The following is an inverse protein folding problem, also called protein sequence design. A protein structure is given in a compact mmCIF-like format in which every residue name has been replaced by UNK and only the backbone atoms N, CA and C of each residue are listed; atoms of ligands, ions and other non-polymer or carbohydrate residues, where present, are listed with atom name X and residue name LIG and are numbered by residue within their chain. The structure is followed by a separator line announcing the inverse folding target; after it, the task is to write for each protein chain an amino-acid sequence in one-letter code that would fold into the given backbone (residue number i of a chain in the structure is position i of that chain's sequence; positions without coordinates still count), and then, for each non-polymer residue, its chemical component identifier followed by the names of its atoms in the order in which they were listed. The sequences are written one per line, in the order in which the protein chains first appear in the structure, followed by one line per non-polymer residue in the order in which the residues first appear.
data_IF_828426780155
#
_entry.id   IF_828426780155
#
_cell.length_a   1.000
_cell.length_b   1.000
_cell.length_c   1.000
_cell.angle_alpha   90.00
_cell.angle_beta   90.00
_cell.angle_gamma   90.00
#
_symmetry.space_group_name_H-M   'P 1'
#
loop_
_entity.id
_entity.type
_entity.pdbx_description
1 polymer ?
#
# COMPACT_ATOMS: atom_id res chain seq x y z
N UNK A 1 -10.09 -44.93 -13.36
CA UNK A 1 -11.19 -44.61 -12.02
C UNK A 1 -12.10 -43.45 -12.30
N UNK A 2 -13.00 -43.05 -12.28
CA UNK A 2 -14.18 -42.10 -12.20
C UNK A 2 -13.95 -41.41 -10.35
N UNK A 3 -13.58 -40.01 -10.56
CA UNK A 3 -13.70 -39.30 -9.35
C UNK A 3 -15.18 -39.28 -8.73
N UNK A 4 -15.33 -39.74 -7.60
CA UNK A 4 -17.43 -39.48 -7.23
C UNK A 4 -17.30 -38.33 -6.96
N UNK A 5 -16.44 -37.46 -6.66
CA UNK A 5 -16.76 -36.23 -6.01
C UNK A 5 -17.20 -35.10 -7.59
N UNK A 6 -16.46 -35.64 -8.95
CA UNK A 6 -16.58 -34.57 -9.83
C UNK A 6 -16.67 -35.13 -10.96
N UNK A 7 -16.65 -36.72 -11.48
CA UNK A 7 -17.22 -37.28 -12.27
C UNK A 7 -15.83 -37.35 -13.24
N UNK A 8 -14.92 -36.65 -13.12
CA UNK A 8 -13.82 -37.09 -14.24
C UNK A 8 -12.62 -38.27 -14.07
N UNK A 9 -12.82 -38.50 -15.36
CA UNK A 9 -12.01 -40.12 -15.67
C UNK A 9 -10.83 -39.99 -15.05
N UNK A 10 -10.11 -40.36 -14.40
CA UNK A 10 -8.84 -40.73 -13.81
C UNK A 10 -7.58 -42.58 -14.32
N UNK A 11 -6.51 -42.05 -15.00
CA UNK A 11 -5.84 -43.28 -15.00
C UNK A 11 -5.85 -44.49 -13.63
N UNK A 12 -5.54 -45.31 -13.95
CA UNK A 12 -5.82 -46.38 -12.79
C UNK A 12 -4.52 -46.38 -11.91
N UNK A 13 -4.17 -46.15 -10.23
CA UNK A 13 -3.35 -45.56 -9.68
C UNK A 13 -3.00 -44.75 -9.36
N UNK A 14 -4.00 -42.89 -9.73
CA UNK A 14 -3.44 -42.10 -9.30
C UNK A 14 -4.12 -41.70 -7.42
N UNK A 15 -3.43 -41.51 -6.51
CA UNK A 15 -3.72 -41.48 -4.84
C UNK A 15 -4.22 -40.40 -4.46
N UNK A 16 -4.61 -39.65 -6.12
CA UNK A 16 -5.68 -38.44 -5.95
C UNK A 16 -6.13 -38.36 -7.24
N UNK A 17 -7.19 -37.48 -7.14
CA UNK A 17 -7.65 -36.95 -8.95
C UNK A 17 -7.36 -35.61 -9.32
N UNK A 18 -6.78 -35.97 -10.35
CA UNK A 18 -6.48 -34.40 -11.17
C UNK A 18 -6.56 -33.98 -11.59
N UNK A 19 -8.16 -33.89 -11.47
CA UNK A 19 -8.93 -32.90 -11.41
C UNK A 19 -9.51 -31.60 -10.78
N UNK A 20 -9.49 -32.49 -9.49
CA UNK A 20 -10.25 -31.55 -7.94
C UNK A 20 -9.46 -31.73 -6.76
N UNK A 21 -8.29 -32.82 -7.01
CA UNK A 21 -7.36 -33.01 -5.78
C UNK A 21 -8.05 -33.64 -4.79
N UNK A 22 -9.09 -34.55 -5.56
CA UNK A 22 -9.80 -35.33 -4.24
C UNK A 22 -8.70 -36.59 -3.79
N UNK A 23 -8.55 -37.21 -2.36
CA UNK A 23 -8.06 -38.60 -2.62
C UNK A 23 -8.88 -39.87 -3.08
N UNK A 24 -8.05 -40.71 -3.78
CA UNK A 24 -8.85 -41.36 -4.30
C UNK A 24 -8.82 -43.02 -3.22
N UNK A 25 -8.77 -43.06 -2.12
CA UNK A 25 -8.76 -43.98 -1.56
C UNK A 25 -10.15 -44.47 -0.75
N UNK A 26 -9.79 -45.86 -0.54
CA UNK A 26 -11.61 -46.83 0.08
C UNK A 26 -12.93 -45.69 0.81
N UNK A 27 -13.82 -45.85 0.05
CA UNK A 27 -14.82 -46.27 0.70
C UNK A 27 -15.50 -46.35 2.66
N UNK A 28 -15.72 -45.43 2.94
CA UNK A 28 -17.15 -45.34 3.51
C UNK A 28 -17.53 -44.19 4.02
N UNK A 29 -19.02 -43.76 4.03
CA UNK A 29 -19.70 -42.76 4.31
C UNK A 29 -21.14 -42.83 4.30
N UNK A 30 -22.27 -43.16 5.19
CA UNK A 30 -23.13 -43.87 4.82
C UNK A 30 -24.40 -42.92 4.44
N UNK A 31 -25.33 -44.46 3.82
CA UNK A 31 -26.59 -43.96 3.14
C UNK A 31 -27.76 -42.51 3.05
N UNK A 32 -27.61 -41.91 2.22
CA UNK A 32 -29.12 -41.04 2.34
C UNK A 32 -29.28 -41.57 1.27
N UNK A 33 -30.88 -42.02 1.08
CA UNK A 33 -31.44 -42.39 -0.27
C UNK A 33 -31.56 -42.18 -1.34
N UNK A 34 -31.47 -42.82 -2.74
CA UNK A 34 -32.10 -42.34 -4.11
C UNK A 34 -32.77 -43.28 -4.24
N UNK A 35 -34.33 -43.27 -5.06
CA UNK A 35 -35.14 -43.96 -5.79
C UNK A 35 -34.69 -44.35 -6.91
N UNK A 36 -35.37 -45.22 -7.89
CA UNK A 36 -34.33 -46.04 -8.20
C UNK A 36 -34.99 -45.22 -10.23
N UNK A 37 -34.27 -45.68 -10.77
CA UNK A 37 -34.37 -45.20 -12.15
C UNK A 37 -35.42 -45.93 -13.21
N UNK A 38 -35.69 -44.83 -14.02
CA UNK A 38 -36.40 -45.72 -15.28
C UNK A 38 -35.01 -45.24 -16.59
N UNK A 39 -35.21 -46.98 -17.47
CA UNK A 39 -34.62 -47.05 -19.06
C UNK A 39 -34.07 -46.24 -19.96
N UNK A 40 -33.07 -46.36 -20.39
CA UNK A 40 -32.51 -45.94 -21.34
C UNK A 40 -33.01 -46.65 -22.74
N UNK A 41 -32.70 -45.85 -24.00
CA UNK A 41 -32.81 -47.26 -25.23
C UNK A 41 -31.11 -46.98 -25.68
N UNK A 42 -30.60 -48.34 -26.09
CA UNK A 42 -29.94 -49.20 -27.35
C UNK A 42 -29.17 -48.29 -27.78
N UNK A 43 -28.32 -49.28 -28.70
CA UNK A 43 -26.82 -48.59 -29.13
C UNK A 43 -27.33 -48.28 -30.77
N UNK A 44 -26.79 -47.62 -31.70
CA UNK A 44 -26.89 -47.33 -32.78
C UNK A 44 -25.87 -46.58 -33.77
N UNK A 45 -24.28 -47.70 -34.01
CA UNK A 45 -23.78 -46.98 -34.53
C UNK A 45 -22.29 -45.90 -34.64
N UNK A 46 -21.42 -46.34 -34.84
CA UNK A 46 -20.21 -45.62 -34.46
C UNK A 46 -20.08 -44.87 -35.93
N UNK A 47 -20.23 -43.52 -35.84
CA UNK A 47 -19.57 -42.73 -36.54
C UNK A 47 -18.52 -41.85 -36.25
N UNK A 48 -17.30 -42.05 -36.90
CA UNK A 48 -16.13 -41.07 -36.34
C UNK A 48 -16.83 -39.82 -36.15
N UNK A 49 -16.72 -38.94 -34.94
CA UNK A 49 -16.80 -37.58 -34.86
C UNK A 49 -15.26 -36.87 -35.28
N UNK A 50 -15.48 -36.28 -36.84
CA UNK A 50 -14.65 -35.76 -37.48
C UNK A 50 -13.84 -34.80 -36.27
N UNK A 51 -12.68 -34.86 -36.03
CA UNK A 51 -12.31 -33.96 -35.02
C UNK A 51 -12.88 -32.11 -35.17
N UNK A 52 -13.76 -31.80 -34.81
CA UNK A 52 -14.00 -30.59 -34.74
C UNK A 52 -13.03 -29.32 -34.24
N UNK A 53 -12.21 -28.60 -35.29
CA UNK A 53 -11.06 -27.73 -34.85
C UNK A 53 -11.88 -26.84 -33.94
N UNK A 54 -11.05 -27.36 -32.44
CA UNK A 54 -10.96 -26.35 -31.06
C UNK A 54 -10.96 -25.13 -31.77
N UNK A 55 -11.95 -24.36 -30.73
CA UNK A 55 -11.45 -22.85 -30.84
C UNK A 55 -10.28 -22.97 -30.34
N UNK A 56 -9.56 -21.20 -31.17
CA UNK A 56 -7.96 -20.99 -30.95
C UNK A 56 -7.96 -20.44 -29.24
N UNK A 57 -6.62 -21.33 -28.94
CA UNK A 57 -6.71 -20.57 -27.56
C UNK A 57 -6.59 -19.29 -27.30
N UNK A 58 -7.27 -18.50 -25.73
CA UNK A 58 -7.20 -17.09 -25.68
C UNK A 58 -6.08 -17.01 -24.95
N UNK A 59 -5.55 -15.90 -25.09
CA UNK A 59 -4.51 -15.06 -24.46
C UNK A 59 -4.95 -14.39 -23.32
N UNK A 60 -4.51 -14.50 -22.24
CA UNK A 60 -4.77 -13.37 -21.65
C UNK A 60 -4.29 -11.99 -21.30
N UNK A 61 -5.39 -10.86 -21.59
CA UNK A 61 -4.85 -9.65 -21.91
C UNK A 61 -4.00 -9.08 -20.30
N UNK A 62 -4.07 -9.43 -19.34
CA UNK A 62 -3.24 -9.33 -18.01
C UNK A 62 -1.75 -9.75 -17.66
N UNK A 63 -1.96 -11.69 -17.76
CA UNK A 63 -0.38 -11.93 -17.37
C UNK A 63 -0.19 -12.94 -18.89
N UNK A 64 -0.97 -12.62 -19.90
CA UNK A 64 -0.19 -12.92 -21.05
C UNK A 64 -0.07 -14.80 -21.33
N UNK A 65 -0.35 -15.46 -20.24
CA UNK A 65 -0.30 -16.85 -20.15
C UNK A 65 -1.96 -17.24 -21.26
N UNK A 66 -1.27 -18.67 -22.09
CA UNK A 66 -2.56 -19.13 -23.59
C UNK A 66 -2.94 -20.00 -22.39
N UNK A 67 -4.50 -19.96 -22.87
CA UNK A 67 -5.56 -20.66 -22.07
C UNK A 67 -6.39 -21.57 -23.11
N UNK A 68 -6.90 -22.64 -22.65
CA UNK A 68 -7.33 -23.34 -23.55
C UNK A 68 -8.71 -22.43 -23.87
N UNK A 69 -9.52 -22.59 -25.49
CA UNK A 69 -10.98 -22.08 -25.63
C UNK A 69 -11.99 -21.77 -24.51
N UNK A 70 -12.06 -22.90 -24.12
CA UNK A 70 -13.57 -23.13 -23.38
C UNK A 70 -13.20 -21.97 -21.82
N UNK A 71 -12.23 -21.92 -21.81
CA UNK A 71 -11.54 -20.90 -20.08
C UNK A 71 -12.43 -19.71 -20.22
N UNK A 72 -13.21 -19.36 -19.41
CA UNK A 72 -13.79 -18.67 -18.49
C UNK A 72 -13.06 -17.49 -18.05
N UNK A 73 -11.97 -17.67 -17.37
CA UNK A 73 -10.92 -16.99 -16.75
C UNK A 73 -9.61 -17.75 -16.88
N UNK A 74 -8.60 -16.60 -16.84
CA UNK A 74 -7.40 -17.33 -16.90
C UNK A 74 -6.51 -18.26 -15.82
N UNK A 75 -6.55 -19.67 -16.56
CA UNK A 75 -5.96 -20.30 -15.16
C UNK A 75 -4.63 -20.10 -14.17
N UNK A 76 -3.43 -18.36 -14.78
CA UNK A 76 -2.84 -17.92 -14.00
C UNK A 76 -2.90 -17.35 -12.87
N UNK A 77 -3.77 -16.41 -13.39
CA UNK A 77 -4.05 -15.40 -13.08
C UNK A 77 -5.53 -14.52 -12.18
N UNK A 78 -6.88 -15.15 -12.76
CA UNK A 78 -8.06 -15.36 -12.82
C UNK A 78 -8.53 -14.06 -13.34
N UNK A 79 -7.66 -13.84 -14.32
CA UNK A 79 -8.80 -12.61 -14.97
C UNK A 79 -10.01 -13.44 -16.16
N UNK A 80 -10.92 -12.66 -16.26
CA UNK A 80 -11.98 -13.03 -17.32
C UNK A 80 -11.40 -13.29 -18.88
N UNK A 81 -11.62 -14.19 -19.29
CA UNK A 81 -11.34 -14.18 -20.74
C UNK A 81 -12.84 -14.68 -21.81
N UNK A 82 -12.93 -13.16 -22.19
CA UNK A 82 -14.37 -13.48 -23.56
C UNK A 82 -14.69 -12.06 -22.95
N UNK A 83 -14.80 -11.03 -22.82
CA UNK A 83 -15.00 -9.84 -23.05
C UNK A 83 -14.59 -8.80 -23.51
N UNK A 84 -15.37 -8.58 -24.82
CA UNK A 84 -14.85 -7.70 -25.70
C UNK A 84 -15.00 -5.94 -24.36
N UNK A 85 -14.40 -5.51 -23.99
CA UNK A 85 -14.84 -4.17 -23.66
C UNK A 85 -14.35 -3.65 -24.95
N UNK A 86 -15.62 -2.99 -25.31
CA UNK A 86 -15.70 -1.38 -26.11
C UNK A 86 -14.52 -0.47 -25.59
N UNK A 87 -14.06 0.09 -26.16
CA UNK A 87 -13.29 1.09 -25.75
C UNK A 87 -14.34 2.52 -25.53
N UNK A 88 -14.47 2.48 -24.03
CA UNK A 88 -15.23 3.88 -23.82
C UNK A 88 -16.22 3.57 -23.01
N UNK A 89 -16.67 3.54 -21.56
CA UNK A 89 -17.40 3.77 -20.97
C UNK A 89 -16.90 3.99 -19.41
N UNK A 90 -17.13 4.93 -19.06
CA UNK A 90 -16.47 5.71 -17.49
C UNK A 90 -17.51 5.40 -16.36
N UNK A 91 -17.34 5.02 -15.22
CA UNK A 91 -17.38 4.79 -14.31
C UNK A 91 -18.28 5.26 -13.99
N UNK A 92 -19.94 5.33 -13.78
CA UNK A 92 -21.35 5.76 -13.28
C UNK A 92 -20.89 6.31 -11.83
N UNK A 93 -21.35 7.92 -12.13
CA UNK A 93 -20.97 8.56 -10.50
C UNK A 93 -21.83 8.06 -9.57
N UNK A 94 -21.81 7.98 -8.37
CA UNK A 94 -22.57 7.48 -7.27
C UNK A 94 -23.81 9.28 -7.30
N UNK A 95 -24.90 8.75 -7.16
CA UNK A 95 -25.90 9.57 -6.49
C UNK A 95 -25.70 10.83 -5.65
N UNK A 96 -25.87 11.71 -6.06
CA UNK A 96 -26.12 13.34 -5.78
C UNK A 96 -26.62 13.53 -4.26
N UNK A 97 -26.07 13.66 -2.91
CA UNK A 97 -26.71 14.36 -1.97
C UNK A 97 -27.24 16.05 -1.94
N UNK A 98 -28.19 15.69 -1.59
CA UNK A 98 -28.27 17.82 -1.24
C UNK A 98 -27.28 18.71 -1.04
N UNK A 99 -27.06 20.21 -1.21
CA UNK A 99 -26.50 21.26 -1.06
C UNK A 99 -26.74 21.27 0.33
N UNK A 100 -26.39 21.58 1.48
CA UNK A 100 -26.29 23.28 2.73
C UNK A 100 -26.86 24.06 2.46
N UNK A 101 -27.92 25.10 3.07
CA UNK A 101 -27.84 26.05 2.80
C UNK A 101 -27.10 27.65 2.89
N UNK A 102 -27.29 28.20 2.23
CA UNK A 102 -26.47 29.43 1.83
C UNK A 102 -26.83 30.43 3.09
N UNK A 103 -25.85 30.99 3.98
CA UNK A 103 -25.83 32.15 5.32
C UNK A 103 -26.35 33.67 4.44
N UNK A 104 -27.09 34.14 5.45
CA UNK A 104 -28.04 35.16 4.79
C UNK A 104 -27.67 36.07 4.95
N UNK A 105 -27.98 37.70 4.32
CA UNK A 105 -27.33 38.90 3.57
C UNK A 105 -27.56 39.61 4.71
N UNK A 106 -26.51 40.81 4.76
CA UNK A 106 -26.48 41.75 5.08
C UNK A 106 -27.28 43.36 4.45
N UNK A 107 -27.89 43.98 4.94
CA UNK A 107 -28.02 45.35 4.12
C UNK A 107 -27.23 46.09 4.02
N UNK A 108 -27.81 47.00 2.76
CA UNK A 108 -27.49 47.89 2.09
C UNK A 108 -27.55 49.79 2.36
N UNK A 109 -26.65 50.51 2.17
CA UNK A 109 -26.90 51.69 1.92
C UNK A 109 -25.59 52.57 1.33
N UNK A 110 -25.43 53.59 0.37
CA UNK A 110 -26.31 54.48 -0.45
C UNK A 110 -25.38 55.24 -1.18
N UNK A 111 -25.72 55.08 -2.47
CA UNK A 111 -24.71 55.48 -3.28
C UNK A 111 -24.81 56.90 -3.38
N UNK A 112 -23.99 57.60 -3.63
CA UNK A 112 -23.45 58.96 -4.17
C UNK A 112 -22.90 59.10 -5.95
N UNK A 113 -23.24 60.56 -6.53
CA UNK A 113 -23.39 60.38 -7.90
C UNK A 113 -22.31 61.22 -8.22
N UNK A 114 -21.84 61.25 -10.05
CA UNK A 114 -20.70 61.89 -10.47
C UNK A 114 -20.12 63.49 -10.42
N UNK A 115 -19.59 63.70 -10.37
CA UNK A 115 -18.61 64.87 -11.49
C UNK A 115 -18.34 64.97 -12.86
N UNK A 116 -18.92 65.97 -13.40
CA UNK A 116 -18.51 66.35 -14.72
C UNK A 116 -17.33 66.70 -15.29
N UNK A 117 -17.21 66.64 -16.65
CA UNK A 117 -15.63 67.22 -17.64
C UNK A 117 -15.52 68.47 -17.81
N UNK A 118 -13.92 68.63 -17.84
CA UNK A 118 -13.21 69.75 -18.56
C UNK A 118 -11.93 69.49 -18.99
N UNK A 119 -11.97 69.55 -20.56
CA UNK A 119 -10.57 69.54 -21.03
C UNK A 119 -9.65 71.03 -21.00
N UNK A 120 -8.77 71.71 -21.85
CA UNK A 120 -7.51 70.71 -22.22
C UNK A 120 -6.56 71.49 -21.96
N UNK A 121 -4.92 71.42 -22.14
CA UNK A 121 -3.91 71.10 -21.75
C UNK A 121 -3.25 72.74 -22.53
N UNK A 122 -2.38 72.92 -21.83
CA UNK A 122 -1.33 74.16 -21.89
C UNK A 122 0.07 73.51 -21.64
N UNK A 123 0.94 73.88 -22.41
CA UNK A 123 2.59 73.59 -22.20
C UNK A 123 3.77 74.15 -20.84
N UNK A 124 4.23 73.47 -20.67
CA UNK A 124 5.51 74.01 -19.77
C UNK A 124 6.89 73.10 -19.64
N UNK A 125 7.62 73.74 -19.79
CA UNK A 125 9.16 73.35 -20.20
C UNK A 125 9.96 72.29 -19.33
N UNK A 126 11.10 71.77 -19.80
CA UNK A 126 11.83 70.42 -19.44
C UNK A 126 12.63 71.67 -18.17
N UNK A 127 12.40 70.84 -16.93
CA UNK A 127 13.61 71.32 -15.82
C UNK A 127 14.51 70.86 -15.76
N UNK A 128 15.98 71.00 -15.64
CA UNK A 128 17.27 70.92 -15.47
C UNK A 128 17.10 69.99 -14.90
N UNK A 129 18.37 68.74 -14.95
CA UNK A 129 18.73 67.33 -13.73
C UNK A 129 19.60 68.79 -13.01
N UNK A 130 19.83 68.27 -11.31
CA UNK A 130 20.67 68.51 -10.23
C UNK A 130 22.39 68.13 -10.55
N UNK A 131 23.09 69.25 -9.96
CA UNK A 131 24.49 69.01 -10.17
C UNK A 131 24.99 67.38 -9.55
N UNK A 132 26.15 67.18 -10.21
CA UNK A 132 26.40 65.82 -9.37
C UNK A 132 27.04 66.10 -8.27
N UNK A 133 27.06 65.61 -7.51
CA UNK A 133 27.94 65.26 -5.38
C UNK A 133 29.73 64.86 -5.62
N UNK A 134 29.95 65.53 -4.99
CA UNK A 134 31.83 65.49 -4.67
C UNK A 134 31.86 63.69 -5.14
N UNK A 135 33.17 63.88 -5.82
CA UNK A 135 33.73 62.39 -5.83
C UNK A 135 34.84 62.43 -4.67
N UNK A 136 34.37 61.65 -3.70
CA UNK A 136 35.04 61.55 -2.13
C UNK A 136 35.75 59.80 -2.37
N UNK A 137 36.84 59.33 -2.23
CA UNK A 137 37.03 58.15 -1.86
C UNK A 137 36.33 56.70 -2.81
N UNK A 138 37.62 56.64 -3.76
CA UNK A 138 37.61 55.60 -4.30
C UNK A 138 37.71 54.50 -2.71
N UNK A 139 35.92 53.68 -2.87
CA UNK A 139 36.11 52.40 -2.07
C UNK A 139 36.80 51.42 -2.47
N UNK A 140 37.78 50.45 -2.20
CA UNK A 140 38.70 49.53 -2.42
C UNK A 140 37.08 48.08 -3.07
N UNK A 141 37.42 47.57 -4.21
CA UNK A 141 36.71 46.95 -3.67
C UNK A 141 36.54 45.45 -3.16
N UNK A 142 35.32 45.26 -2.56
CA UNK A 142 34.98 44.25 -1.40
C UNK A 142 35.77 42.96 -2.17
N UNK A 143 36.82 42.32 -1.21
CA UNK A 143 36.89 41.41 -1.49
C UNK A 143 35.69 39.98 -2.19
N UNK A 144 35.93 39.53 -2.87
CA UNK A 144 34.88 38.32 -3.16
C UNK A 144 34.94 37.44 -1.76
N UNK A 145 33.77 36.98 -1.38
CA UNK A 145 33.54 36.33 0.00
C UNK A 145 33.83 35.17 0.03
N UNK A 146 34.82 34.71 0.83
CA UNK A 146 35.68 33.76 1.13
C UNK A 146 34.89 32.17 0.63
N UNK A 147 35.18 31.31 -0.03
CA UNK A 147 34.38 29.87 -0.21
C UNK A 147 34.19 29.45 1.19
N UNK A 148 33.02 29.51 1.73
CA UNK A 148 32.46 28.75 2.72
C UNK A 148 33.14 27.42 2.96
N UNK A 149 33.40 26.72 4.02
CA UNK A 149 34.87 26.10 4.34
C UNK A 149 33.49 24.62 3.64
N UNK A 150 34.22 23.68 2.90
CA UNK A 150 33.62 22.29 2.69
C UNK A 150 32.72 22.27 4.19
N UNK A 151 31.38 22.08 3.89
CA UNK A 151 30.68 21.49 4.76
C UNK A 151 30.56 19.92 4.68
N UNK A 152 31.41 19.45 5.75
CA UNK A 152 31.10 17.39 5.69
C UNK A 152 29.89 17.30 5.87
N UNK A 153 29.66 15.97 4.67
CA UNK A 153 28.60 15.30 5.04
C UNK A 153 28.33 14.44 6.02
N UNK A 154 27.09 14.28 6.94
CA UNK A 154 27.45 13.76 8.19
C UNK A 154 26.50 12.30 7.73
N UNK A 155 25.46 12.23 6.99
CA UNK A 155 25.28 11.19 6.14
C UNK A 155 24.59 11.56 4.85
N UNK A 156 24.27 10.36 3.71
CA UNK A 156 23.75 10.24 3.05
C UNK A 156 22.08 9.53 2.86
N UNK A 157 21.09 9.98 2.35
CA UNK A 157 19.93 9.40 2.06
C UNK A 157 19.80 9.13 0.62
N UNK A 158 19.98 7.34 0.56
CA UNK A 158 19.62 7.24 -0.76
C UNK A 158 17.81 6.27 -1.44
N UNK A 159 17.14 7.51 -2.17
CA UNK A 159 15.78 7.35 -2.27
C UNK A 159 15.89 6.21 -3.66
N UNK A 160 15.31 4.97 -3.42
CA UNK A 160 14.97 3.91 -4.43
C UNK A 160 13.60 4.01 -4.40
N UNK A 161 13.09 3.73 -5.75
CA UNK A 161 11.64 3.61 -5.96
C UNK A 161 11.17 2.23 -6.52
N UNK A 162 9.70 1.70 -5.49
CA UNK A 162 9.19 0.17 -6.11
C UNK A 162 10.11 -0.06 -7.16
N UNK A 163 10.46 0.39 -8.12
CA UNK A 163 10.90 -0.55 -9.28
C UNK A 163 12.49 -1.19 -9.34
N UNK A 164 13.24 -0.60 -8.07
CA UNK A 164 14.75 -0.99 -7.78
C UNK A 164 15.08 0.52 -8.48
N UNK A 165 14.79 1.41 -9.08
CA UNK A 165 15.84 2.61 -9.76
C UNK A 165 16.12 3.75 -8.21
N UNK A 166 17.24 4.05 -8.53
CA UNK A 166 17.47 5.02 -7.81
C UNK A 166 16.83 5.97 -8.10
N UNK A 167 15.95 6.88 -7.51
CA UNK A 167 15.44 8.02 -7.96
C UNK A 167 16.31 9.18 -7.50
N UNK A 168 16.72 9.43 -6.62
CA UNK A 168 17.66 10.70 -5.86
C UNK A 168 18.48 10.09 -4.98
N UNK A 169 19.91 11.26 -4.62
CA UNK A 169 20.85 11.44 -3.50
C UNK A 169 20.55 11.90 -3.09
N UNK A 170 20.31 12.15 -1.67
CA UNK A 170 20.05 13.56 -0.60
C UNK A 170 21.55 13.76 0.80
N UNK A 171 22.40 14.41 0.53
CA UNK A 171 23.11 14.66 1.63
C UNK A 171 22.76 15.70 2.50
N UNK A 172 22.91 14.69 3.78
CA UNK A 172 22.35 15.43 5.15
C UNK A 172 23.75 16.22 5.35
N UNK A 173 23.44 17.23 5.76
CA UNK A 173 24.61 18.16 5.97
C UNK A 173 24.10 19.09 7.38
N UNK A 174 22.46 19.67 7.70
CA UNK A 174 22.57 20.46 8.85
C UNK A 174 22.19 19.09 9.95
N UNK A 175 21.58 19.73 11.10
CA UNK A 175 21.48 19.20 12.03
C UNK A 175 19.59 18.57 12.09
N UNK A 176 18.74 19.57 11.55
CA UNK A 176 17.84 19.16 10.76
C UNK A 176 17.52 19.13 9.43
N UNK A 177 16.78 18.29 8.57
CA UNK A 177 16.97 18.24 7.49
C UNK A 177 15.38 17.33 7.30
N UNK A 178 14.33 18.64 6.77
CA UNK A 178 13.18 17.91 6.43
C UNK A 178 12.50 16.90 5.21
N UNK A 179 11.85 15.88 5.55
CA UNK A 179 11.28 15.18 4.75
C UNK A 179 9.96 15.62 3.84
N UNK A 180 9.76 15.58 2.42
CA UNK A 180 8.18 15.72 2.59
C UNK A 180 8.27 16.17 0.78
N UNK A 181 7.00 16.69 0.38
CA UNK A 181 6.50 17.11 -1.10
C UNK A 181 7.03 18.51 -1.42
N UNK A 182 6.61 19.10 -0.43
CA UNK A 182 7.01 20.90 -0.88
C UNK A 182 7.78 21.21 0.45
N UNK A 183 9.22 20.34 0.66
CA UNK A 183 10.23 20.89 1.30
C UNK A 183 11.08 21.47 0.45
N UNK A 184 11.92 22.52 0.91
CA UNK A 184 12.82 22.84 0.31
C UNK A 184 14.25 22.39 -0.68
N UNK A 185 14.39 22.58 -1.40
CA UNK A 185 15.02 22.46 -2.78
C UNK A 185 16.31 21.44 -2.24
N UNK A 186 16.75 21.79 -1.22
CA UNK A 186 18.17 21.59 -0.92
C UNK A 186 17.81 20.44 0.72
N UNK A 187 16.54 19.61 1.02
CA UNK A 187 16.34 19.17 1.89
C UNK A 187 15.78 17.96 0.89
N UNK A 188 15.33 16.89 1.62
CA UNK A 188 14.90 15.05 1.56
C UNK A 188 13.58 15.58 0.42
N UNK A 189 13.66 16.52 -1.08
CA UNK A 189 12.33 16.25 -1.59
C UNK A 189 11.78 15.41 -2.20
N UNK A 190 10.63 14.93 -2.79
CA UNK A 190 10.04 13.30 -2.83
C UNK A 190 8.89 13.96 -3.42
N UNK A 191 9.14 14.89 -4.53
CA UNK A 191 7.55 15.34 -5.29
C UNK A 191 6.95 14.82 -6.00
N UNK A 192 7.60 13.82 -6.66
CA UNK A 192 6.75 13.19 -7.78
C UNK A 192 5.63 11.64 -6.76
N UNK A 193 5.88 11.30 -5.62
CA UNK A 193 5.09 10.72 -5.06
C UNK A 193 4.02 11.33 -4.31
N UNK A 194 2.64 10.86 -4.96
CA UNK A 194 1.31 11.63 -4.20
C UNK A 194 1.11 11.04 -2.51
N UNK A 195 1.79 10.09 -2.24
CA UNK A 195 1.36 9.51 -1.09
C UNK A 195 2.09 9.84 0.00
N UNK A 196 3.14 11.36 -0.32
CA UNK A 196 4.05 11.79 0.79
C UNK A 196 3.34 12.84 0.98
N UNK A 197 3.34 13.36 2.14
CA UNK A 197 2.93 15.05 2.45
C UNK A 197 3.81 15.85 2.11
N UNK A 198 3.24 17.49 2.79
CA UNK A 198 3.92 18.00 2.46
C UNK A 198 5.31 18.59 3.04
N UNK A 199 4.80 17.97 4.42
CA UNK A 199 5.91 17.86 5.35
C UNK A 199 5.70 16.17 5.77
N UNK A 200 6.47 15.00 5.59
CA UNK A 200 6.20 14.12 6.24
C UNK A 200 7.26 13.29 7.22
N UNK A 201 8.39 13.85 7.00
CA UNK A 201 9.21 13.24 8.40
C UNK A 201 10.20 14.13 8.64
N UNK A 202 11.22 13.83 9.64
CA UNK A 202 12.27 15.02 9.78
C UNK A 202 13.40 14.12 10.18
N UNK A 203 14.37 14.26 9.92
CA UNK A 203 15.30 13.91 9.89
C UNK A 203 16.10 14.66 10.89
N UNK A 204 16.73 14.15 12.14
CA UNK A 204 17.52 15.17 13.17
C UNK A 204 18.85 14.20 13.13
N UNK A 205 19.72 14.71 13.78
CA UNK A 205 21.08 14.65 14.75
C UNK A 205 20.84 15.05 15.70
N UNK A 206 20.84 13.90 16.75
CA UNK A 206 21.06 14.04 18.34
C UNK A 206 22.46 13.47 18.20
N UNK A 207 23.15 14.60 18.47
CA UNK A 207 25.07 14.13 18.64
C UNK A 207 25.43 13.53 17.54
N UNK A 208 26.27 11.90 17.42
CA UNK A 208 26.36 11.10 16.56
C UNK A 208 25.57 10.58 15.74
N UNK A 209 24.66 10.41 16.90
CA UNK A 209 23.22 9.40 16.09
C UNK A 209 22.16 9.85 15.32
N UNK A 210 21.64 9.84 14.11
CA UNK A 210 20.33 9.89 13.06
C UNK A 210 19.46 9.62 13.60
N UNK A 211 18.54 10.30 14.03
CA UNK A 211 17.08 10.11 14.33
C UNK A 211 16.03 10.43 12.83
N UNK A 212 15.05 9.56 12.74
CA UNK A 212 13.80 10.07 12.33
C UNK A 212 12.81 10.19 12.89
N UNK A 213 11.63 11.30 12.82
CA UNK A 213 11.05 11.32 13.45
C UNK A 213 9.32 11.44 12.52
N UNK A 214 8.74 10.85 12.36
CA UNK A 214 7.35 10.71 12.10
C UNK A 214 7.01 12.04 12.11
N UNK A 215 6.05 12.81 11.08
CA UNK A 215 5.47 14.70 11.57
C UNK A 215 4.35 13.68 11.93
N UNK A 216 3.15 12.68 11.71
CA UNK A 216 2.15 12.07 12.10
C UNK A 216 1.03 12.23 10.85
N UNK A 217 1.82 11.81 9.80
CA UNK A 217 1.10 11.93 8.66
C UNK A 217 0.48 10.40 8.41
N UNK A 218 -0.51 10.61 8.00
CA UNK A 218 -1.38 9.05 7.64
C UNK A 218 -1.25 8.04 7.13
N UNK A 219 -0.31 8.54 5.77
CA UNK A 219 0.79 7.11 5.34
C UNK A 219 1.56 7.02 6.68
N UNK A 220 2.23 7.71 7.17
CA UNK A 220 3.74 7.74 7.99
C UNK A 220 5.14 6.93 7.77
N UNK A 221 6.12 7.08 8.31
CA UNK A 221 7.51 6.41 7.87
C UNK A 221 7.01 5.20 8.57
N UNK A 222 8.15 4.52 7.78
CA UNK A 222 8.14 2.67 8.21
C UNK A 222 9.37 2.55 8.41
N UNK A 223 10.00 1.93 9.51
CA UNK A 223 11.50 1.46 9.46
C UNK A 223 11.33 -0.49 8.93
N UNK A 224 12.20 -0.29 8.34
CA UNK A 224 12.88 -1.69 7.81
C UNK A 224 13.44 -3.06 9.11
N UNK A 225 13.20 -4.34 8.96
CA UNK A 225 13.73 -4.89 10.01
C UNK A 225 13.39 -6.29 9.81
N UNK A 226 14.18 -7.62 10.10
CA UNK A 226 14.66 -8.62 10.31
C UNK A 226 13.76 -9.36 11.23
N UNK A 227 13.67 -8.97 12.43
CA UNK A 227 13.26 -9.14 13.34
C UNK A 227 13.13 -8.14 14.80
N UNK A 228 11.52 -8.09 15.07
CA UNK A 228 11.29 -7.33 16.13
C UNK A 228 10.48 -7.08 17.15
N UNK A 229 10.51 -7.14 18.49
CA UNK A 229 9.32 -6.96 19.37
C UNK A 229 8.56 -5.81 18.83
N UNK A 230 6.79 -5.99 19.21
CA UNK A 230 5.77 -5.26 18.37
C UNK A 230 5.39 -5.19 19.93
N UNK A 231 4.68 -3.86 20.18
CA UNK A 231 3.51 -3.22 21.19
C UNK A 231 2.07 -3.91 20.72
N UNK A 232 1.27 -3.45 21.42
CA UNK A 232 -0.27 -3.88 21.02
C UNK A 232 -0.51 -2.59 20.74
N UNK A 233 -0.99 -2.72 19.13
CA UNK A 233 -1.14 -1.18 18.60
C UNK A 233 -0.39 -1.19 17.27
N UNK A 234 0.80 -1.80 17.33
CA UNK A 234 2.05 -1.61 16.54
C UNK A 234 1.34 -1.74 15.00
N UNK A 235 1.83 -1.34 14.30
CA UNK A 235 1.31 -1.40 12.62
C UNK A 235 2.56 -1.83 11.71
N UNK A 236 2.14 -2.59 10.86
CA UNK A 236 3.20 -3.34 9.78
C UNK A 236 2.88 -2.89 8.47
N UNK A 237 3.98 -2.79 7.48
CA UNK A 237 3.60 -2.51 6.64
C UNK A 237 3.87 -4.06 5.37
N UNK A 238 3.17 -4.44 5.02
CA UNK A 238 3.50 -6.05 4.29
C UNK A 238 3.13 -5.96 2.61
N UNK A 239 4.12 -6.29 1.66
CA UNK A 239 3.57 -5.88 0.62
C UNK A 239 2.90 -4.18 0.19
N UNK A 240 1.14 -4.60 0.12
CA UNK A 240 0.52 -3.32 0.37
C UNK A 240 -0.31 -3.10 1.26
N UNK A 241 -0.42 -4.39 2.16
CA UNK A 241 -1.18 -4.03 3.26
C UNK A 241 -0.48 -3.39 4.55
N UNK A 242 -1.34 -2.33 5.06
CA UNK A 242 -1.13 -2.36 6.39
C UNK A 242 -1.58 -2.92 7.13
N UNK A 243 -0.88 -3.56 8.69
CA UNK A 243 -1.79 -4.38 9.57
C UNK A 243 -1.41 -3.91 10.66
N UNK A 244 -2.50 -3.72 11.77
CA UNK A 244 -2.07 -3.49 12.89
C UNK A 244 -2.18 -5.03 13.86
N UNK A 245 -1.27 -4.74 15.00
CA UNK A 245 -1.06 -5.77 15.92
C UNK A 245 -1.60 -5.57 16.74
N UNK A 246 -2.31 -6.07 17.41
CA UNK A 246 -3.11 -5.63 18.33
C UNK A 246 -3.27 -7.14 19.62
N UNK A 247 -3.54 -7.20 21.11
CA UNK A 247 -3.67 -8.38 21.70
C UNK A 247 -5.61 -8.23 21.89
N UNK A 248 -6.05 -9.25 21.70
CA UNK A 248 -7.66 -9.88 21.86
C UNK A 248 -7.82 -9.07 23.38
N UNK A 249 -9.36 -8.18 23.12
CA UNK A 249 -9.15 -7.74 24.82
C UNK A 249 -9.77 -8.90 25.27
N UNK A 250 -9.79 -9.08 26.72
CA UNK A 250 -10.46 -10.20 27.68
C UNK A 250 -11.66 -10.37 27.47
N UNK A 251 -12.31 -11.23 27.32
CA UNK A 251 -13.30 -11.72 27.22
C UNK A 251 -14.16 -11.71 28.42
N UNK A 252 -15.23 -10.92 28.43
CA UNK A 252 -16.08 -10.71 29.58
C UNK A 252 -16.69 -11.60 29.88
N UNK A 253 -16.25 -11.18 31.64
CA UNK A 253 -17.09 -12.42 32.21
C UNK A 253 -18.34 -12.54 32.08
N UNK A 254 -18.74 -13.66 31.54
CA UNK A 254 -20.09 -14.20 31.05
C UNK A 254 -20.93 -14.97 32.68
N UNK A 255 -21.54 -13.74 32.63
CA UNK A 255 -23.26 -14.17 33.66
C UNK A 255 -23.32 -15.52 33.32
N UNK A 256 -23.38 -16.42 33.92
CA UNK A 256 -23.36 -18.03 33.94
C UNK A 256 -25.00 -18.47 33.33
N UNK A 257 -25.95 -17.38 33.70
CA UNK A 257 -27.00 -17.73 33.12
C UNK A 257 -27.63 -17.65 31.55
N UNK A 258 -26.15 -16.56 31.02
CA UNK A 258 -26.70 -16.23 29.22
C UNK A 258 -26.20 -17.18 28.28
N UNK A 259 -27.02 -17.96 27.38
CA UNK A 259 -26.25 -18.77 26.05
C UNK A 259 -25.57 -18.28 25.47
N UNK A 260 -24.50 -19.15 25.71
CA UNK A 260 -23.45 -18.34 24.61
C UNK A 260 -23.38 -18.37 23.26
N UNK A 261 -23.89 -17.50 22.19
CA UNK A 261 -23.84 -17.46 20.66
C UNK A 261 -22.74 -17.25 20.24
N UNK A 262 -22.52 -18.19 19.38
CA UNK A 262 -20.90 -17.65 19.06
C UNK A 262 -20.33 -20.25 18.64
N UNK A 263 -19.38 -19.68 17.50
CA UNK A 263 -18.64 -20.90 17.88
C UNK A 263 -17.27 -20.93 18.73
N UNK A 264 -16.93 -21.73 19.93
CA UNK A 264 -15.98 -22.06 20.31
C UNK A 264 -14.64 -20.95 20.20
N UNK A 265 -14.04 -20.15 20.82
CA UNK A 265 -13.02 -19.60 21.15
C UNK A 265 -11.96 -20.82 21.10
N UNK A 266 -11.01 -21.20 19.88
CA UNK A 266 -9.74 -22.24 20.15
C UNK A 266 -8.70 -21.88 20.88
N UNK A 267 -8.58 -20.47 21.57
CA UNK A 267 -7.52 -19.90 22.06
C UNK A 267 -6.79 -19.08 21.26
N UNK A 268 -7.63 -17.67 20.48
CA UNK A 268 -6.98 -16.60 20.42
C UNK A 268 -7.00 -15.43 21.22
N UNK A 269 -5.40 -15.51 21.23
CA UNK A 269 -5.01 -14.21 22.28
C UNK A 269 -4.76 -12.98 21.16
N UNK A 270 -4.78 -12.92 20.20
CA UNK A 270 -4.28 -11.65 19.94
C UNK A 270 -4.86 -11.56 18.24
N UNK A 271 -4.93 -10.40 17.60
CA UNK A 271 -5.80 -10.17 15.78
C UNK A 271 -4.16 -9.08 14.98
N UNK A 272 -4.76 -9.48 13.90
CA UNK A 272 -4.60 -8.57 13.28
C UNK A 272 -5.22 -7.88 12.27
N UNK A 273 -5.52 -6.46 12.36
CA UNK A 273 -6.36 -5.82 12.08
C UNK A 273 -5.57 -5.23 10.06
N UNK A 274 -6.54 -5.28 9.16
CA UNK A 274 -6.29 -5.05 8.07
C UNK A 274 -6.71 -3.32 8.20
N UNK A 275 -5.93 -2.45 7.63
CA UNK A 275 -6.34 -0.81 8.18
C UNK A 275 -6.17 -0.41 6.61
N UNK A 276 -7.28 -0.54 6.13
CA UNK A 276 -7.43 0.35 4.63
C UNK A 276 -7.27 1.36 4.32
N UNK A 277 -7.24 1.85 2.91
CA UNK A 277 -7.15 3.50 2.35
C UNK A 277 -8.36 4.08 2.91
N UNK A 278 -8.00 5.23 3.92
CA UNK A 278 -9.01 6.24 4.29
C UNK A 278 -8.90 6.30 5.91
N UNK A 279 -8.53 4.70 6.52
CA UNK A 279 -7.92 4.49 7.61
C UNK A 279 -8.73 3.89 8.71
N UNK A 280 -10.16 3.07 7.46
CA UNK A 280 -10.80 2.01 7.88
C UNK A 280 -10.52 0.73 8.32
N UNK A 281 -11.34 0.02 9.28
CA UNK A 281 -10.51 -1.35 9.64
C UNK A 281 -11.03 -2.23 8.40
N UNK A 282 -10.57 -2.87 7.58
CA UNK A 282 -10.77 -4.45 6.98
C UNK A 282 -10.84 -5.85 7.70
N UNK A 283 -10.07 -6.55 7.50
CA UNK A 283 -10.34 -7.79 7.05
C UNK A 283 -9.71 -8.08 8.81
N UNK A 284 -9.91 -9.22 9.79
CA UNK A 284 -9.82 -9.09 11.22
C UNK A 284 -9.43 -10.30 10.84
N UNK A 285 -7.82 -10.86 10.95
CA UNK A 285 -7.16 -12.47 11.51
C UNK A 285 -6.85 -12.80 13.20
N UNK A 286 -7.50 -13.21 13.18
CA UNK A 286 -7.03 -14.36 14.81
C UNK A 286 -6.36 -14.82 14.88
N UNK A 287 -5.49 -14.90 16.12
CA UNK A 287 -3.44 -15.00 15.65
C UNK A 287 -3.80 -16.23 17.24
N UNK A 288 -3.27 -17.33 17.30
CA UNK A 288 -2.46 -18.06 18.18
C UNK A 288 -1.77 -17.74 18.78
N UNK A 289 -1.47 -18.32 20.07
CA UNK A 289 -0.05 -18.55 21.17
C UNK A 289 0.66 -19.27 19.84
N UNK A 290 1.96 -18.97 20.13
CA UNK A 290 3.45 -19.40 19.28
C UNK A 290 3.32 -18.78 17.67
N UNK A 291 3.26 -19.72 16.99
CA UNK A 291 4.08 -18.82 15.31
C UNK A 291 2.70 -18.76 14.24
N UNK A 292 2.41 -17.53 13.77
CA UNK A 292 1.41 -17.34 12.86
C UNK A 292 2.27 -16.98 11.58
N UNK A 293 1.70 -17.46 10.21
CA UNK A 293 2.38 -17.20 9.10
C UNK A 293 1.49 -16.22 8.59
N UNK A 294 2.34 -15.59 7.97
CA UNK A 294 2.00 -14.11 7.43
C UNK A 294 2.36 -14.62 5.92
N UNK A 295 1.73 -14.20 4.96
CA UNK A 295 1.86 -14.41 3.08
C UNK A 295 0.71 -14.36 2.41
N UNK A 296 1.38 -14.77 0.97
CA UNK A 296 0.11 -14.80 0.30
C UNK A 296 -0.29 -16.46 -0.29
N UNK A 297 0.65 -16.96 0.06
CA UNK A 297 0.28 -18.48 0.13
C UNK A 297 -1.15 -18.53 1.43
N UNK A 298 -0.97 -20.32 1.43
CA UNK A 298 -1.85 -20.45 2.67
C UNK A 298 -1.14 -20.31 4.37
N UNK A 299 -1.57 -19.69 5.11
CA UNK A 299 -0.91 -19.31 6.35
C UNK A 299 -2.05 -18.47 7.39
N UNK A 300 -1.77 -18.30 8.28
CA UNK A 300 -2.83 -17.58 9.09
C UNK A 300 -3.64 -16.82 8.74
N UNK A 301 -2.26 -15.68 8.30
CA UNK A 301 -2.93 -14.53 7.79
C UNK A 301 -2.54 -14.38 6.22
N UNK A 302 -3.29 -14.04 5.13
CA UNK A 302 -3.55 -14.92 4.15
C UNK A 302 -3.96 -13.85 3.20
N UNK A 303 -2.98 -12.91 1.88
CA UNK A 303 -3.05 -12.08 1.33
C UNK A 303 -2.87 -12.52 -0.22
N UNK A 304 -4.26 -13.01 -0.87
CA UNK A 304 -4.05 -13.94 -2.13
C UNK A 304 -4.07 -13.53 -3.34
N UNK A 305 -4.21 -12.05 -3.00
CA UNK A 305 -4.33 -11.25 -4.19
C UNK A 305 -3.17 -9.67 -4.10
N UNK A 306 -2.70 -10.12 -3.65
CA UNK A 306 -1.27 -9.35 -3.40
C UNK A 306 -0.16 -9.13 -3.73
N UNK A 307 0.41 -8.78 -5.09
CA UNK A 307 1.53 -9.47 -5.61
C UNK A 307 2.62 -9.08 -5.18
N UNK A 308 2.61 -8.35 -4.06
CA UNK A 308 3.56 -7.66 -3.48
C UNK A 308 4.01 -8.58 -1.91
N UNK A 309 3.46 -9.42 -1.46
CA UNK A 309 3.24 -10.10 -0.64
C UNK A 309 4.13 -11.46 -1.07
N UNK A 310 5.39 -12.27 -0.37
CA UNK A 310 6.18 -13.26 -0.79
C UNK A 310 4.77 -14.38 -0.23
N UNK A 311 4.83 -15.68 -0.91
CA UNK A 311 4.26 -17.04 -0.43
C UNK A 311 4.22 -16.97 0.83
N UNK A 312 5.46 -16.69 1.95
CA UNK A 312 5.90 -16.89 3.06
C UNK A 312 6.42 -15.46 3.20
N UNK A 313 5.90 -14.57 4.02
CA UNK A 313 6.54 -13.40 4.25
C UNK A 313 7.15 -13.15 5.18
N UNK A 314 6.16 -13.03 6.35
CA UNK A 314 6.99 -12.88 7.36
C UNK A 314 6.32 -13.77 8.72
N UNK A 315 6.95 -14.17 10.01
CA UNK A 315 5.85 -14.41 11.13
C UNK A 315 5.37 -13.76 11.84
N UNK A 316 4.61 -13.71 12.33
CA UNK A 316 4.65 -12.89 14.00
C UNK A 316 4.22 -14.09 14.92
N UNK A 317 5.20 -13.70 16.25
CA UNK A 317 5.18 -14.85 16.96
C UNK A 317 4.23 -14.21 18.08
N UNK A 318 3.22 -15.02 19.13
CA UNK A 318 2.53 -14.52 19.81
C UNK A 318 3.15 -15.32 20.97
N UNK A 319 3.68 -14.73 22.09
CA UNK A 319 4.79 -15.27 23.45
C UNK A 319 3.69 -14.69 24.25
N UNK A 320 3.77 -15.37 25.68
CA UNK A 320 3.63 -15.07 27.17
C UNK A 320 3.87 -13.59 27.50
N UNK A 321 2.40 -12.72 26.91
CA UNK A 321 2.64 -11.28 26.60
C UNK A 321 3.33 -10.34 25.85
N UNK A 322 3.87 -11.23 25.13
CA UNK A 322 4.76 -10.28 24.07
C UNK A 322 4.23 -10.89 22.82
N UNK A 323 4.93 -9.69 21.57
CA UNK A 323 4.37 -9.97 20.25
C UNK A 323 5.70 -9.35 19.26
N UNK A 324 5.76 -10.70 18.72
CA UNK A 324 6.94 -10.20 17.76
C UNK A 324 6.91 -10.74 16.45
N UNK A 325 7.65 -9.76 15.41
CA UNK A 325 7.76 -10.03 13.94
C UNK A 325 9.13 -10.42 13.13
N UNK A 326 8.73 -11.54 13.09
CA UNK A 326 10.03 -12.01 11.56
C UNK A 326 9.81 -11.62 10.46
N UNK A 327 10.79 -11.23 9.57
CA UNK A 327 10.50 -11.44 8.05
C UNK A 327 11.31 -13.05 7.79
N UNK A 328 10.79 -13.23 6.76
CA UNK A 328 11.70 -14.87 6.34
C UNK A 328 11.78 -14.73 4.95
N UNK A 329 12.89 -13.50 4.86
CA UNK A 329 13.68 -13.51 3.57
C UNK A 329 12.24 -13.03 2.45
N UNK A 330 11.65 -12.21 2.97
CA UNK A 330 10.63 -11.30 1.65
C UNK A 330 11.28 -10.79 0.63
N UNK A 331 10.70 -10.32 -0.43
CA UNK A 331 11.28 -9.90 -1.48
C UNK A 331 11.00 -8.19 -1.71
N UNK A 332 9.71 -7.80 -0.89
CA UNK A 332 10.03 -6.35 -0.77
C UNK A 332 10.17 -6.11 0.93
N UNK A 333 10.64 -6.98 1.90
CA UNK A 333 10.44 -6.39 2.78
C UNK A 333 9.42 -6.04 4.15
N UNK A 334 9.47 -6.49 5.30
CA UNK A 334 8.53 -6.09 6.23
C UNK A 334 9.13 -4.96 7.08
N UNK A 335 8.17 -4.00 7.35
CA UNK A 335 8.89 -2.79 7.86
C UNK A 335 7.53 -2.33 9.07
N UNK A 336 8.24 -1.69 9.88
CA UNK A 336 7.33 -1.63 11.43
C UNK A 336 7.15 0.09 11.21
N UNK A 337 6.00 0.90 11.68
CA UNK A 337 5.85 1.84 11.38
C UNK A 337 6.43 2.58 12.60
N UNK A 338 7.29 3.71 12.68
CA UNK A 338 7.92 4.90 13.63
C UNK A 338 6.72 5.44 14.46
N UNK A 339 6.70 5.30 15.38
CA UNK A 339 5.40 5.71 16.63
C UNK A 339 6.82 7.01 17.18
N UNK A 340 6.40 8.17 16.57
CA UNK A 340 7.02 9.54 16.88
C UNK A 340 8.33 9.23 16.26
N UNK A 341 9.23 8.67 16.98
CA UNK A 341 10.57 9.51 16.64
C UNK A 341 11.58 7.54 16.62
N UNK A 342 12.76 7.23 15.96
CA UNK A 342 13.61 6.49 15.94
C UNK A 342 14.63 6.62 15.56
N UNK A 343 15.55 6.00 16.26
CA UNK A 343 17.23 5.69 15.64
C UNK A 343 16.87 4.78 14.77
N UNK A 344 18.16 5.68 13.54
CA UNK A 344 18.34 5.11 12.62
C UNK A 344 20.25 4.97 12.27
N UNK A 345 20.49 3.96 11.68
CA UNK A 345 21.99 3.95 11.10
C UNK A 345 22.10 3.53 9.66
N UNK A 346 23.62 3.81 9.62
CA UNK A 346 24.15 3.45 7.84
C UNK A 346 23.21 1.63 7.96
N UNK A 347 22.43 1.96 6.75
CA UNK A 347 22.50 0.62 6.20
C UNK A 347 20.83 0.29 6.39
N UNK A 348 20.20 1.04 7.11
CA UNK A 348 18.46 0.58 7.41
C UNK A 348 17.83 1.15 6.23
N UNK A 349 16.87 0.68 5.84
CA UNK A 349 15.99 0.79 4.90
C UNK A 349 14.09 1.52 6.02
N UNK A 350 14.38 2.67 5.07
CA UNK A 350 12.50 3.65 5.48
C UNK A 350 11.93 3.76 4.41
N UNK A 351 10.42 3.01 4.65
CA UNK A 351 9.60 3.52 3.93
C UNK A 351 8.88 4.61 3.55
N UNK A 352 8.91 5.17 3.25
CA UNK A 352 7.93 7.08 2.77
C UNK A 352 7.31 6.83 2.06
N UNK A 353 6.06 7.19 1.91
CA UNK A 353 4.86 6.86 0.98
C UNK A 353 5.18 5.73 0.09
N UNK A 354 5.91 5.63 -1.07
CA UNK A 354 6.22 4.54 -2.05
C UNK A 354 7.63 4.65 -2.16
N UNK A 355 8.16 5.35 -1.69
CA UNK A 355 9.72 5.42 -2.06
C UNK A 355 10.64 4.62 -0.60
N UNK A 356 11.52 3.91 -0.50
CA UNK A 356 12.84 3.57 0.15
C UNK A 356 13.39 4.22 0.06
N UNK A 357 14.22 4.69 1.64
CA UNK A 357 14.87 5.82 1.82
C UNK A 357 16.16 4.70 2.17
N UNK A 358 17.30 4.56 1.36
CA UNK A 358 18.47 3.90 2.59
C UNK A 358 19.35 4.80 3.14
N UNK A 359 19.44 4.63 4.56
CA UNK A 359 20.54 5.54 4.93
C UNK A 359 22.02 4.91 4.77
N UNK A 360 23.13 6.03 3.93
CA UNK A 360 24.11 5.44 3.85
C UNK A 360 25.73 6.24 4.68
N UNK A 361 26.33 5.76 4.85
CA UNK A 361 27.47 6.86 5.35
C UNK A 361 27.98 7.83 5.17
N UNK A 362 28.11 8.48 5.24
CA UNK A 362 29.04 10.20 4.73
C UNK A 362 30.06 9.96 3.44
#
# INVERSE_FOLDING_TARGET
MECPRCGAHNETDVGSCLSCGVAMSDTSLPTIAQKPAASGPAAGKVGSPRLAQGAPPKQCPNCMTLNAATFKFCARCGTPLGATAAPGAKPGAPAASKPPPAPARAPAASKSPPPPPSKPATSARPVPPPPPKPVTGQARPASPPKPAAPVRPRARVSAIARDGSRSADFVLIKDETRVGRDVEVNEVRLDKDPFIAPLHAVFRFEGPQLVVQDSGTPNGVFLWLKERTLESGDELRIGRQRLRVEWMPDEPEQLADQPVWGSPNPGYVARVVQLLEGGGEGDVYPLKAGNNLVGRGAGDVSFPHDGYVSSKHATITVGEGSLAVKDLGSANGTFVRVNGQAAVTAGDLLLVGEQILRIDPA
#
